data_IF_749873207695
#
_entry.id   IF_749873207695
#
_cell.length_a   1.000
_cell.length_b   1.000
_cell.length_c   1.000
_cell.angle_alpha   90.00
_cell.angle_beta   90.00
_cell.angle_gamma   90.00
#
_symmetry.space_group_name_H-M   'P 1'
#
loop_
_entity.id
_entity.type
_entity.pdbx_description
1 polymer ?
#
# COMPACT_ATOMS: atom_id res chain seq x y z
N UNK A 1 15.92 -46.55 10.07
CA UNK A 1 16.16 -45.13 10.87
C UNK A 1 16.04 -44.63 9.65
N UNK A 2 15.30 -43.05 8.59
CA UNK A 2 14.86 -43.13 8.20
C UNK A 2 14.76 -40.94 8.21
N UNK A 3 15.57 -39.87 8.44
CA UNK A 3 15.65 -38.51 8.71
C UNK A 3 13.92 -37.97 8.92
N UNK A 4 14.10 -37.31 9.65
CA UNK A 4 12.74 -36.54 9.97
C UNK A 4 13.69 -35.14 8.83
N UNK A 5 12.22 -35.25 7.94
CA UNK A 5 11.77 -34.07 7.21
C UNK A 5 12.21 -32.88 7.96
N UNK A 6 13.28 -31.68 7.89
CA UNK A 6 12.99 -30.73 8.26
C UNK A 6 12.31 -29.71 7.70
N UNK A 7 10.85 -29.55 7.79
CA UNK A 7 9.96 -28.76 7.63
C UNK A 7 10.16 -27.47 7.49
N UNK A 8 11.60 -26.84 6.98
CA UNK A 8 12.17 -25.43 6.37
C UNK A 8 10.57 -24.43 6.34
N UNK A 9 10.21 -23.91 7.34
CA UNK A 9 8.85 -23.41 7.26
C UNK A 9 9.54 -21.87 6.10
N UNK A 10 8.71 -21.45 5.27
CA UNK A 10 9.55 -20.66 4.65
C UNK A 10 9.44 -19.41 4.67
N UNK A 11 9.83 -18.94 5.01
CA UNK A 11 10.11 -17.81 5.76
C UNK A 11 10.21 -16.95 4.45
N UNK A 12 9.18 -15.88 3.75
CA UNK A 12 9.19 -15.36 2.53
C UNK A 12 10.27 -14.10 2.49
N UNK A 13 11.18 -13.56 2.03
CA UNK A 13 12.08 -13.23 2.26
C UNK A 13 11.26 -11.49 1.66
N UNK A 14 11.18 -10.30 2.46
CA UNK A 14 11.06 -9.03 2.90
C UNK A 14 11.06 -8.65 1.44
N UNK A 15 12.26 -8.63 1.18
CA UNK A 15 12.47 -7.95 0.01
C UNK A 15 11.94 -9.03 -1.40
N UNK A 16 11.73 -8.79 -1.97
CA UNK A 16 11.14 -9.45 -3.73
C UNK A 16 11.71 -8.80 -4.55
N UNK A 17 12.47 -9.79 -5.30
CA UNK A 17 13.32 -8.84 -6.35
C UNK A 17 12.12 -9.99 -7.85
N UNK A 18 12.21 -9.13 -8.65
CA UNK A 18 11.12 -9.53 -9.77
C UNK A 18 12.54 -10.27 -10.82
N UNK A 19 11.68 -11.53 -11.11
CA UNK A 19 12.63 -12.74 -11.67
C UNK A 19 12.55 -11.91 -13.28
N UNK A 20 11.10 -11.54 -13.55
CA UNK A 20 10.85 -10.97 -15.18
C UNK A 20 11.67 -9.39 -15.75
N UNK A 21 11.85 -9.38 -16.50
CA UNK A 21 12.26 -8.06 -17.02
C UNK A 21 11.22 -7.29 -18.13
N UNK A 22 10.60 -8.29 -18.58
CA UNK A 22 9.24 -7.80 -19.70
C UNK A 22 8.61 -6.47 -19.57
N UNK A 23 8.39 -6.01 -17.95
CA UNK A 23 7.72 -5.54 -18.03
C UNK A 23 8.71 -3.99 -17.40
N UNK A 24 9.96 -3.92 -17.34
CA UNK A 24 11.08 -3.11 -17.33
C UNK A 24 11.88 -2.46 -19.15
N UNK A 25 11.71 -3.06 -19.96
CA UNK A 25 11.69 -2.88 -21.42
C UNK A 25 11.65 -2.24 -21.96
N UNK A 26 10.48 -1.03 -21.49
CA UNK A 26 9.86 0.49 -22.03
C UNK A 26 9.69 1.19 -21.05
N UNK A 27 9.37 2.33 -21.63
CA UNK A 27 9.06 3.66 -20.41
C UNK A 27 7.53 3.75 -20.89
N UNK A 28 7.10 4.68 -19.94
CA UNK A 28 5.51 4.62 -19.65
C UNK A 28 5.02 5.88 -20.86
N UNK A 29 6.35 6.99 -20.97
CA UNK A 29 6.32 7.68 -22.23
C UNK A 29 6.31 6.98 -23.28
N UNK A 30 7.66 5.98 -24.13
CA UNK A 30 7.07 5.53 -24.88
C UNK A 30 5.78 4.53 -25.52
N UNK A 31 5.17 4.03 -24.35
CA UNK A 31 3.79 3.03 -24.55
C UNK A 31 2.68 4.28 -24.55
N UNK A 32 2.61 5.33 -24.14
CA UNK A 32 1.66 6.84 -24.43
C UNK A 32 2.18 6.72 -25.82
N UNK A 33 3.70 7.42 -26.15
CA UNK A 33 4.03 7.50 -27.59
C UNK A 33 3.35 6.64 -28.67
N UNK A 34 3.50 5.07 -28.41
CA UNK A 34 3.00 4.15 -29.12
C UNK A 34 1.37 4.27 -29.36
N UNK A 35 1.01 4.67 -28.41
CA UNK A 35 -0.59 4.52 -28.22
C UNK A 35 -1.10 5.15 -28.83
N UNK A 36 -0.90 7.10 -29.00
CA UNK A 36 -0.89 7.80 -29.72
C UNK A 36 -0.91 7.89 -31.44
N UNK A 37 0.51 7.19 -31.24
CA UNK A 37 0.99 6.87 -33.51
C UNK A 37 -0.21 5.70 -33.60
N UNK A 38 -0.77 4.96 -32.98
CA UNK A 38 -1.63 4.11 -33.34
C UNK A 38 -3.09 4.76 -33.30
N UNK A 39 -3.64 5.43 -32.10
CA UNK A 39 -4.90 6.29 -32.06
C UNK A 39 -4.76 7.37 -33.55
N UNK A 40 -3.79 7.87 -33.87
CA UNK A 40 -3.90 8.85 -35.39
C UNK A 40 -3.56 8.06 -36.66
N UNK A 41 -3.69 6.60 -36.54
CA UNK A 41 -3.65 5.11 -37.69
C UNK A 41 -2.14 5.96 -38.61
N UNK A 42 -1.29 6.71 -37.81
CA UNK A 42 -0.25 6.59 -38.47
C UNK A 42 1.01 5.05 -38.55
N UNK A 43 0.65 4.09 -37.50
CA UNK A 43 1.47 3.25 -37.27
C UNK A 43 0.39 1.94 -37.22
N UNK A 44 0.46 1.10 -37.58
CA UNK A 44 0.01 -0.57 -37.45
C UNK A 44 0.19 -0.56 -35.73
N UNK A 45 -0.30 -1.98 -35.30
CA UNK A 45 0.21 -2.28 -33.79
C UNK A 45 1.37 -2.44 -33.79
N UNK A 46 1.38 -3.71 -34.84
CA UNK A 46 2.71 -4.51 -35.18
C UNK A 46 4.00 -3.39 -35.52
N UNK A 47 3.52 -2.38 -36.10
CA UNK A 47 4.56 -1.84 -36.38
C UNK A 47 5.26 -0.40 -35.63
N UNK A 48 4.02 0.07 -34.45
CA UNK A 48 4.14 0.60 -33.48
C UNK A 48 5.03 -0.24 -31.79
N UNK A 49 4.55 -1.50 -32.56
CA UNK A 49 5.50 -2.79 -31.20
C UNK A 49 6.94 -2.89 -31.72
N UNK A 50 7.67 -2.94 -33.22
CA UNK A 50 8.51 -2.79 -33.11
C UNK A 50 9.09 -1.46 -33.53
N UNK A 51 8.96 -0.93 -33.39
CA UNK A 51 9.25 0.55 -33.04
C UNK A 51 9.71 0.95 -31.76
N UNK A 52 8.83 0.52 -30.75
CA UNK A 52 8.75 1.12 -29.69
C UNK A 52 9.26 0.13 -28.78
N UNK A 53 9.87 -0.74 -29.05
CA UNK A 53 10.06 -2.32 -28.55
C UNK A 53 9.03 -2.69 -27.44
N UNK A 54 7.70 -2.79 -27.65
CA UNK A 54 6.80 -2.94 -26.90
C UNK A 54 6.44 -4.55 -27.53
N UNK A 55 6.13 -5.45 -26.34
CA UNK A 55 5.27 -6.76 -27.68
C UNK A 55 3.86 -6.50 -27.27
N UNK A 56 3.38 -6.88 -28.94
CA UNK A 56 2.26 -6.46 -29.45
C UNK A 56 0.90 -6.62 -28.58
N UNK A 57 1.07 -7.95 -27.45
CA UNK A 57 0.17 -8.41 -26.37
C UNK A 57 0.00 -7.12 -25.11
N UNK A 58 1.02 -6.35 -25.33
CA UNK A 58 0.43 -5.52 -24.16
C UNK A 58 0.26 -4.29 -24.86
N UNK A 59 0.08 -3.42 -25.94
CA UNK A 59 -0.66 -2.67 -26.74
C UNK A 59 -2.05 -2.95 -27.12
N UNK A 60 -2.30 -4.83 -27.37
CA UNK A 60 -3.63 -4.99 -27.39
C UNK A 60 -4.36 -5.10 -26.23
N UNK A 61 -3.77 -5.18 -25.15
CA UNK A 61 -4.34 -5.45 -23.62
C UNK A 61 -4.86 -3.77 -23.40
N UNK A 62 -4.03 -2.90 -23.65
CA UNK A 62 -4.04 -1.40 -23.43
C UNK A 62 -5.58 -0.86 -24.26
N UNK A 63 -4.95 -1.22 -25.20
CA UNK A 63 -6.54 -0.66 -26.73
C UNK A 63 -7.66 -1.75 -26.18
N UNK A 64 -7.76 -2.73 -25.61
CA UNK A 64 -9.21 -3.29 -25.31
C UNK A 64 -9.50 -3.38 -23.76
N UNK A 65 -8.85 -2.67 -22.89
CA UNK A 65 -9.13 -1.90 -21.69
C UNK A 65 -9.09 -2.92 -20.68
N UNK A 66 -8.50 -3.97 -20.91
CA UNK A 66 -8.26 -5.42 -19.97
C UNK A 66 -7.15 -4.95 -18.74
N UNK A 67 -6.25 -3.58 -19.38
CA UNK A 67 -5.42 -3.36 -17.84
C UNK A 67 -6.10 -2.02 -17.15
N UNK A 68 -6.56 -2.21 -15.62
CA UNK A 68 -7.10 -1.29 -15.27
C UNK A 68 -5.60 -0.07 -14.35
N UNK A 69 -6.46 1.02 -15.19
CA UNK A 69 -5.47 2.24 -14.66
C UNK A 69 -3.84 2.43 -14.77
N UNK A 70 -3.57 3.79 -15.32
CA UNK A 70 -2.36 4.26 -15.38
C UNK A 70 -1.80 4.12 -13.97
N UNK A 71 -1.41 2.93 -13.63
CA UNK A 71 -0.05 2.71 -12.36
C UNK A 71 0.67 2.45 -12.85
N UNK A 72 1.96 2.86 -11.92
CA UNK A 72 3.34 3.16 -12.28
C UNK A 72 3.64 2.29 -11.75
N UNK A 73 3.27 1.91 -10.61
CA UNK A 73 3.55 0.30 -10.15
C UNK A 73 2.95 -1.00 -10.98
N UNK A 74 4.12 -1.71 -11.07
CA UNK A 74 3.71 -2.98 -12.00
C UNK A 74 3.02 -4.14 -11.16
N UNK A 75 2.59 -4.15 -9.69
CA UNK A 75 1.96 -4.71 -8.65
C UNK A 75 0.39 -4.88 -8.55
N UNK A 76 0.05 -5.25 -7.18
CA UNK A 76 -1.26 -5.42 -7.05
C UNK A 76 -1.62 -3.95 -6.40
N UNK A 77 -2.17 -2.55 -6.55
CA UNK A 77 -2.89 -1.77 -5.77
C UNK A 77 -2.70 -1.95 -4.22
N UNK A 78 -2.50 -0.94 -3.50
CA UNK A 78 -2.72 -0.49 -1.96
C UNK A 78 -4.34 -1.32 -1.88
N UNK A 79 -4.18 -1.91 -0.73
CA UNK A 79 -5.02 -2.63 -0.19
C UNK A 79 -6.31 -1.27 0.19
N UNK A 80 -5.44 -0.32 0.50
CA UNK A 80 -6.43 1.18 1.05
C UNK A 80 -6.06 2.17 0.21
N UNK A 81 -7.13 2.60 -0.37
CA UNK A 81 -6.64 4.39 -1.34
C UNK A 81 -5.56 5.08 -0.44
N UNK A 82 -4.72 6.05 -1.55
CA UNK A 82 -3.82 6.47 -1.15
C UNK A 82 -4.22 7.73 -1.23
N UNK A 83 -4.71 8.20 -1.25
CA UNK A 83 -5.58 9.53 -0.61
C UNK A 83 -5.57 9.72 1.08
N UNK A 84 -6.47 7.73 1.55
CA UNK A 84 -7.02 7.69 2.58
C UNK A 84 -5.96 7.08 3.50
N UNK A 85 -4.50 6.76 2.80
CA UNK A 85 -3.58 6.13 3.86
C UNK A 85 -2.47 7.56 4.11
N UNK A 86 -2.74 8.67 3.26
CA UNK A 86 -1.85 9.72 3.73
C UNK A 86 -2.54 10.45 4.79
N UNK A 87 -3.97 10.51 4.63
CA UNK A 87 -4.73 11.06 5.81
C UNK A 87 -4.07 10.24 7.20
N UNK A 88 -4.65 9.06 7.18
CA UNK A 88 -3.99 8.18 8.41
C UNK A 88 -2.55 8.01 8.60
N UNK A 89 -1.49 8.41 8.02
CA UNK A 89 -0.20 9.12 8.14
C UNK A 89 -0.29 9.87 8.58
N UNK A 90 -0.84 11.15 8.35
CA UNK A 90 -1.12 12.31 9.08
C UNK A 90 -1.40 12.54 10.14
N UNK A 91 -2.60 11.87 10.28
CA UNK A 91 -3.16 11.60 11.70
C UNK A 91 -2.48 11.30 12.68
N UNK A 92 -1.77 10.03 12.55
CA UNK A 92 -0.74 9.49 13.38
C UNK A 92 0.31 10.32 13.46
N UNK A 93 1.10 11.33 12.82
CA UNK A 93 1.99 12.03 13.42
C UNK A 93 1.65 13.35 14.06
N UNK A 94 0.07 13.52 13.99
CA UNK A 94 -0.07 14.77 15.01
C UNK A 94 -0.75 14.24 16.30
N UNK A 95 -1.15 13.07 16.16
CA UNK A 95 -1.00 12.55 17.58
C UNK A 95 0.10 12.25 18.47
N UNK A 96 1.15 11.96 17.56
CA UNK A 96 2.64 11.85 18.04
C UNK A 96 3.30 13.41 19.11
N UNK A 97 2.82 14.13 18.02
CA UNK A 97 3.36 15.49 18.38
C UNK A 97 2.00 15.89 19.77
N UNK A 98 1.36 15.76 20.24
CA UNK A 98 0.04 15.58 20.98
C UNK A 98 0.59 14.97 22.37
N UNK A 99 1.79 13.69 22.11
CA UNK A 99 2.05 13.31 22.98
C UNK A 99 1.52 11.22 23.12
N UNK A 100 0.36 11.33 22.15
CA UNK A 100 -0.33 10.13 21.92
C UNK A 100 0.33 9.24 20.77
N UNK A 101 1.82 8.73 21.36
CA UNK A 101 1.92 7.87 20.46
C UNK A 101 1.49 6.51 20.30
N UNK A 102 0.70 5.94 19.36
CA UNK A 102 0.03 4.65 19.34
C UNK A 102 0.78 3.45 18.98
N UNK A 103 0.36 2.09 19.72
CA UNK A 103 1.31 1.17 19.48
C UNK A 103 1.08 0.34 18.15
N UNK A 104 1.74 -0.59 17.78
CA UNK A 104 1.37 -1.77 16.27
C UNK A 104 -0.08 -2.21 16.29
N UNK A 105 -0.67 -2.53 17.37
CA UNK A 105 -1.83 -3.19 17.76
C UNK A 105 -2.98 -2.06 17.59
N UNK A 106 -2.67 -0.95 18.42
CA UNK A 106 -3.84 0.45 17.97
C UNK A 106 -4.24 0.78 16.79
N UNK A 107 -2.65 0.99 16.17
CA UNK A 107 -2.81 0.84 15.00
C UNK A 107 -3.81 0.42 14.25
N UNK A 108 -3.22 -1.17 13.84
CA UNK A 108 -4.22 -1.84 13.73
C UNK A 108 -5.48 -1.68 13.62
N UNK A 109 -5.54 -2.11 14.93
CA UNK A 109 -7.38 -1.95 15.03
C UNK A 109 -8.22 -0.72 14.79
N UNK A 110 -7.25 0.67 14.81
CA UNK A 110 -7.80 1.71 14.32
C UNK A 110 -8.20 1.65 12.96
N UNK A 111 -7.55 1.02 12.33
CA UNK A 111 -7.77 0.74 10.45
C UNK A 111 -8.85 -0.07 10.33
N UNK A 112 -8.98 -1.42 11.06
CA UNK A 112 -9.90 -2.51 10.57
C UNK A 112 -11.06 -1.41 11.35
N UNK A 113 -11.39 -0.56 12.16
CA UNK A 113 -12.65 0.05 12.72
C UNK A 113 -12.92 1.25 11.39
N UNK A 114 -11.74 1.77 11.05
CA UNK A 114 -12.13 2.56 9.61
C UNK A 114 -12.60 1.93 8.66
N UNK A 115 -11.97 0.44 8.17
CA UNK A 115 -12.94 0.24 6.92
C UNK A 115 -14.19 -0.28 7.55
N UNK A 116 -14.31 -0.89 8.65
CA UNK A 116 -15.41 -1.24 8.50
C UNK A 116 -16.70 -0.50 8.45
N UNK A 117 -16.55 0.79 9.10
CA UNK A 117 -16.92 1.92 8.91
C UNK A 117 -17.33 2.32 7.83
N UNK A 118 -16.14 2.55 6.91
CA UNK A 118 -16.23 2.97 5.64
C UNK A 118 -16.79 2.16 4.67
N UNK A 119 -17.11 0.77 5.17
CA UNK A 119 -17.18 -0.26 3.86
C UNK A 119 -16.31 -0.15 3.28
N UNK A 120 -14.69 -0.10 3.16
CA UNK A 120 -14.10 -0.04 2.16
C UNK A 120 -13.82 -2.11 1.69
N UNK A 121 -13.99 -1.83 0.53
CA UNK A 121 -13.51 -3.24 0.10
C UNK A 121 -11.97 -3.49 -0.03
N UNK A 122 -11.53 -3.96 1.21
CA UNK A 122 -10.31 -4.35 1.16
C UNK A 122 -9.72 -6.10 1.12
N UNK A 123 -8.97 -6.43 0.93
CA UNK A 123 -8.58 -7.81 0.40
C UNK A 123 -8.13 -8.44 2.11
N UNK A 124 -8.26 -7.97 3.29
CA UNK A 124 -7.49 -8.39 4.27
C UNK A 124 -9.15 -9.42 4.54
N UNK A 125 -8.65 -10.13 5.38
CA UNK A 125 -9.22 -11.03 6.05
C UNK A 125 -10.29 -10.40 7.09
N UNK A 126 -11.30 -10.89 6.94
CA UNK A 126 -12.78 -9.61 7.85
C UNK A 126 -12.09 -8.13 8.10
N UNK A 127 -11.00 -7.57 7.18
CA UNK A 127 -11.19 -6.26 7.03
C UNK A 127 -9.97 -5.83 7.99
N UNK A 128 -9.02 -7.04 8.67
CA UNK A 128 -8.36 -6.45 9.49
C UNK A 128 -6.68 -6.57 8.89
N UNK A 129 -5.99 -5.24 8.70
CA UNK A 129 -4.65 -5.41 8.08
C UNK A 129 -4.03 -5.87 8.85
N UNK A 130 -2.83 -6.69 7.88
CA UNK A 130 -1.86 -7.74 8.40
C UNK A 130 -0.59 -6.74 9.38
N UNK A 131 0.53 -7.52 10.06
CA UNK A 131 1.98 -6.98 10.31
C UNK A 131 2.93 -6.38 8.91
N UNK A 132 2.32 -7.21 7.75
CA UNK A 132 2.90 -6.64 6.44
C UNK A 132 2.59 -5.42 6.06
N UNK A 133 1.39 -5.54 6.37
CA UNK A 133 0.59 -3.96 5.60
C UNK A 133 1.10 -2.71 6.35
N UNK A 134 1.18 -3.34 8.07
CA UNK A 134 1.58 -2.10 8.62
C UNK A 134 3.14 -1.41 8.59
N UNK A 135 4.10 -2.48 8.25
CA UNK A 135 5.41 -2.72 7.77
C UNK A 135 5.70 -1.59 6.30
N UNK A 136 4.86 -2.01 5.66
CA UNK A 136 4.95 -1.18 4.24
C UNK A 136 4.00 -0.19 4.36
N UNK A 137 3.18 0.01 5.09
CA UNK A 137 2.57 1.81 5.03
C UNK A 137 3.59 2.55 5.61
N UNK A 138 4.57 1.93 6.93
CA UNK A 138 5.36 2.58 7.69
C UNK A 138 6.68 3.15 6.88
N UNK A 139 6.94 2.33 5.69
CA UNK A 139 7.97 2.46 4.88
C UNK A 139 7.87 3.71 4.24
N UNK A 140 6.13 3.68 3.01
CA UNK A 140 5.75 4.53 1.88
C UNK A 140 5.83 6.04 2.78
N UNK A 141 5.23 5.90 4.05
CA UNK A 141 5.02 7.08 4.50
C UNK A 141 6.45 7.83 5.62
N UNK A 142 7.35 7.11 5.37
CA UNK A 142 8.64 7.27 6.37
C UNK A 142 8.25 7.40 7.69
N UNK A 143 7.31 6.69 8.28
CA UNK A 143 7.06 6.44 9.62
C UNK A 143 8.29 5.80 10.24
N UNK A 144 8.61 6.26 12.02
CA UNK A 144 9.45 5.65 12.67
C UNK A 144 8.96 5.26 13.95
N UNK A 145 8.86 3.92 14.17
CA UNK A 145 8.46 3.17 15.43
C UNK A 145 10.13 4.01 16.54
N UNK A 146 9.74 5.07 17.17
CA UNK A 146 10.35 5.60 18.41
C UNK A 146 10.39 4.37 19.55
N UNK A 147 11.85 4.69 20.60
CA UNK A 147 11.21 4.30 21.90
C UNK A 147 10.19 4.99 22.73
N UNK A 148 10.10 4.58 23.52
CA UNK A 148 8.60 5.59 24.23
C UNK A 148 9.84 5.92 25.02
N UNK A 149 9.60 7.09 25.16
CA UNK A 149 10.40 8.09 26.68
C UNK A 149 9.85 7.42 28.05
N UNK A 150 10.66 7.37 29.30
CA UNK A 150 10.26 7.21 30.54
C UNK A 150 8.87 7.86 30.68
N UNK A 151 8.69 9.08 30.49
CA UNK A 151 7.74 10.18 30.72
C UNK A 151 7.05 9.81 29.58
N UNK A 152 6.88 9.90 28.55
CA UNK A 152 5.72 9.18 27.87
C UNK A 152 4.92 7.80 28.22
N UNK A 153 5.39 7.16 28.54
CA UNK A 153 5.66 6.15 29.31
C UNK A 153 4.44 6.28 30.75
N UNK A 154 5.21 6.49 31.68
CA UNK A 154 4.38 7.45 32.62
C UNK A 154 2.54 7.88 32.14
N UNK A 155 2.99 9.06 31.38
CA UNK A 155 1.90 9.85 31.19
C UNK A 155 0.68 8.64 30.24
N UNK A 156 1.25 7.62 29.83
CA UNK A 156 0.39 6.91 29.28
C UNK A 156 -0.68 6.17 29.98
N UNK A 157 -0.03 5.81 31.04
CA UNK A 157 -0.54 5.08 32.07
C UNK A 157 -1.13 5.51 33.18
N UNK A 158 -0.87 7.02 33.33
CA UNK A 158 -1.87 7.78 33.99
C UNK A 158 -2.53 8.26 33.21
N UNK A 159 -3.53 8.50 32.00
CA UNK A 159 -4.25 8.51 31.11
C UNK A 159 -5.10 7.88 31.55
N UNK A 160 -6.63 8.58 31.59
CA UNK A 160 -7.56 7.68 31.87
C UNK A 160 -7.67 7.17 30.52
N UNK A 161 -8.28 6.22 30.60
CA UNK A 161 -9.24 5.55 29.40
C UNK A 161 -9.81 5.97 28.19
N UNK A 162 -10.52 6.54 28.94
CA UNK A 162 -11.81 7.72 27.98
C UNK A 162 -10.85 8.53 27.06
N UNK A 163 -10.05 9.48 27.43
CA UNK A 163 -9.46 10.18 26.91
C UNK A 163 -8.47 9.51 25.43
N UNK A 164 -8.05 8.09 26.02
CA UNK A 164 -7.43 7.59 24.77
C UNK A 164 -9.07 7.72 23.82
N UNK A 165 -10.07 6.78 24.11
CA UNK A 165 -10.77 6.16 23.48
C UNK A 165 -11.36 7.62 22.36
N UNK A 166 -11.21 8.96 23.28
CA UNK A 166 -12.14 9.59 22.78
C UNK A 166 -11.27 9.94 21.45
N UNK A 167 -9.31 10.44 21.66
CA UNK A 167 -8.66 10.75 21.27
C UNK A 167 -8.63 9.65 19.60
N UNK A 168 -8.83 8.58 19.85
CA UNK A 168 -9.08 7.48 19.10
C UNK A 168 -10.67 7.99 17.91
N UNK A 169 -11.52 8.31 18.10
CA UNK A 169 -12.47 8.59 17.77
C UNK A 169 -12.80 9.87 16.96
N UNK A 170 -12.06 10.46 17.76
CA UNK A 170 -11.58 12.06 17.09
C UNK A 170 -10.91 11.83 15.63
N UNK A 171 -9.98 10.85 15.53
CA UNK A 171 -9.10 10.98 14.57
C UNK A 171 -9.66 10.19 13.47
N UNK A 172 -10.93 8.99 13.59
CA UNK A 172 -11.56 8.57 13.24
C UNK A 172 -12.98 9.55 12.58
N UNK A 173 -13.02 10.36 12.87
CA UNK A 173 -14.17 11.81 12.63
C UNK A 173 -13.39 12.58 11.43
N UNK A 174 -12.46 12.70 12.29
CA UNK A 174 -11.00 13.75 10.87
C UNK A 174 -10.69 12.83 9.83
N UNK A 175 -10.81 11.76 9.81
CA UNK A 175 -10.28 10.91 8.81
C UNK A 175 -11.52 11.03 7.66
N UNK A 176 -13.17 11.28 8.24
CA UNK A 176 -13.97 10.76 7.57
C UNK A 176 -14.64 12.26 6.89
N UNK A 177 -14.19 13.18 7.41
CA UNK A 177 -14.07 14.76 6.82
C UNK A 177 -13.22 15.25 5.73
#
# INVERSE_FOLDING_TARGET
MCRLFLDIRLIMPRKYYRKSLRATTYTQEDLNAALESIAKGEKSQYAAAKHYRIPVSTLNDRIKGKTRIKRQTLGRPTAIPDEIEVRLANALIILEKWGFGLSRVEIINLVEEFIKLNEIATPFRNGRPGSDWLYNFRKRHGLSIKKPQPIEHVRRQMTDPFIKTVCLFLLIVTLLT
#
